data_IF_515836509435
#
_entry.id   IF_515836509435
#
_cell.length_a   1.000
_cell.length_b   1.000
_cell.length_c   1.000
_cell.angle_alpha   90.00
_cell.angle_beta   90.00
_cell.angle_gamma   90.00
#
_symmetry.space_group_name_H-M   'P 1'
#
loop_
_entity.id
_entity.type
_entity.pdbx_description
1 polymer ?
#
# COMPACT_ATOMS: atom_id res chain seq x y z
N UNK A 1 17.99 -0.71 -6.15
CA UNK A 1 16.57 -1.56 -5.62
C UNK A 1 17.64 -2.90 -5.53
N UNK A 2 17.90 -3.66 -4.37
CA UNK A 2 18.53 -5.32 -4.42
C UNK A 2 17.93 -6.27 -5.54
N UNK A 3 18.46 -7.09 -5.66
CA UNK A 3 18.50 -8.40 -6.77
C UNK A 3 16.97 -9.30 -6.00
N UNK A 4 16.75 -9.23 -4.86
CA UNK A 4 15.48 -9.77 -4.72
C UNK A 4 14.48 -9.03 -3.80
N UNK A 5 14.82 -8.06 -3.17
CA UNK A 5 13.94 -6.80 -2.37
C UNK A 5 13.48 -5.62 -3.16
N UNK A 6 12.10 -5.71 -3.55
CA UNK A 6 11.84 -4.77 -4.46
C UNK A 6 11.39 -3.16 -3.10
N UNK A 7 10.80 -2.51 -3.52
CA UNK A 7 10.07 -1.39 -2.62
C UNK A 7 9.49 -2.06 -1.80
N UNK A 8 8.62 -3.25 -1.83
CA UNK A 8 7.76 -3.72 -1.17
C UNK A 8 8.15 -4.92 -1.10
N UNK A 9 8.67 -5.43 -0.42
CA UNK A 9 9.58 -6.63 0.20
C UNK A 9 9.80 -7.55 -1.69
N UNK A 10 10.53 -8.80 -0.54
CA UNK A 10 10.56 -10.06 -1.58
C UNK A 10 9.40 -10.50 -2.38
N UNK A 11 9.28 -10.20 -3.34
CA UNK A 11 7.49 -10.67 -4.04
C UNK A 11 8.59 -11.49 -5.27
N UNK A 12 7.40 -12.60 -5.90
CA UNK A 12 7.70 -13.19 -7.39
C UNK A 12 6.71 -14.21 -6.72
N UNK A 13 6.34 -15.08 -8.36
CA UNK A 13 5.52 -15.97 -8.36
C UNK A 13 6.39 -17.60 -7.67
N UNK A 14 5.03 -17.96 -6.87
CA UNK A 14 5.50 -18.78 -5.51
C UNK A 14 6.07 -20.18 -6.30
N UNK A 15 7.18 -20.49 -5.38
CA UNK A 15 8.22 -22.04 -6.14
C UNK A 15 8.91 -21.40 -6.96
N UNK A 16 9.03 -20.18 -8.05
CA UNK A 16 9.67 -20.40 -9.30
C UNK A 16 10.80 -19.36 -8.64
N UNK A 17 10.28 -18.09 -8.27
CA UNK A 17 11.06 -16.68 -7.93
C UNK A 17 11.25 -16.42 -6.74
N UNK A 18 9.83 -17.00 -5.99
CA UNK A 18 10.11 -16.93 -4.51
C UNK A 18 9.88 -18.57 -3.70
N UNK A 19 10.99 -18.88 -3.32
CA UNK A 19 10.74 -20.63 -2.98
C UNK A 19 10.45 -20.82 -1.68
N UNK A 20 10.49 -21.76 -1.06
CA UNK A 20 10.26 -22.30 0.09
C UNK A 20 12.28 -22.27 1.08
N UNK A 21 12.91 -22.61 0.18
CA UNK A 21 14.49 -22.01 0.23
C UNK A 21 14.52 -20.56 0.80
N UNK A 22 14.33 -19.66 -0.26
CA UNK A 22 14.20 -18.49 0.04
C UNK A 22 13.35 -18.11 1.50
N UNK A 23 12.44 -18.65 1.74
CA UNK A 23 11.73 -18.01 2.90
C UNK A 23 12.61 -18.57 3.92
N UNK A 24 12.86 -20.16 4.09
CA UNK A 24 13.73 -20.70 5.21
C UNK A 24 14.98 -20.25 5.65
N UNK A 25 15.55 -19.78 4.36
CA UNK A 25 16.76 -18.55 4.77
C UNK A 25 16.42 -17.42 5.37
N UNK A 26 15.63 -16.99 4.71
CA UNK A 26 14.65 -15.72 5.30
C UNK A 26 14.68 -15.49 6.89
N UNK A 27 13.97 -16.58 7.24
CA UNK A 27 13.87 -16.72 8.15
C UNK A 27 15.27 -17.15 9.28
N UNK A 28 15.90 -17.97 8.49
CA UNK A 28 17.24 -18.22 9.08
C UNK A 28 18.26 -17.12 10.14
N UNK A 29 18.29 -15.93 8.83
CA UNK A 29 18.87 -14.87 9.06
C UNK A 29 18.26 -13.99 10.27
N UNK A 30 16.45 -13.51 9.55
CA UNK A 30 16.07 -13.11 11.18
C UNK A 30 16.10 -13.12 12.02
N UNK A 31 15.86 -14.69 12.34
CA UNK A 31 15.98 -15.42 13.63
C UNK A 31 17.53 -14.98 14.38
N UNK A 32 18.39 -15.20 13.34
CA UNK A 32 19.39 -14.63 14.14
C UNK A 32 20.29 -13.67 14.09
N UNK A 33 19.69 -12.48 13.24
CA UNK A 33 19.95 -11.26 13.52
C UNK A 33 19.37 -10.50 14.78
N UNK A 34 18.66 -10.38 15.09
CA UNK A 34 18.07 -10.35 16.04
C UNK A 34 17.77 -10.78 17.08
N UNK A 35 18.26 -11.99 17.13
CA UNK A 35 18.69 -12.80 18.05
C UNK A 35 20.09 -12.76 19.06
N UNK A 36 20.89 -12.19 18.40
CA UNK A 36 22.40 -11.67 18.71
C UNK A 36 22.55 -11.30 20.05
N UNK A 37 21.66 -10.56 20.87
CA UNK A 37 21.82 -10.42 22.16
C UNK A 37 20.52 -10.64 22.97
N UNK A 38 19.69 -12.03 23.09
CA UNK A 38 18.32 -11.92 23.58
C UNK A 38 17.82 -12.81 22.31
N UNK A 39 16.97 -13.59 23.33
CA UNK A 39 15.89 -14.69 22.41
C UNK A 39 14.99 -14.16 21.58
N UNK A 40 15.25 -13.97 20.52
CA UNK A 40 14.30 -12.50 19.37
C UNK A 40 12.60 -13.45 19.86
N UNK A 41 11.65 -12.22 19.59
CA UNK A 41 10.50 -12.54 19.06
C UNK A 41 10.01 -12.09 17.83
N UNK A 42 9.76 -12.71 17.00
CA UNK A 42 9.49 -12.63 15.55
C UNK A 42 7.59 -13.20 15.15
N UNK A 43 7.20 -11.66 15.47
CA UNK A 43 5.70 -12.33 14.60
C UNK A 43 5.32 -12.21 13.24
N UNK A 44 4.26 -13.19 13.14
CA UNK A 44 4.70 -13.34 11.61
C UNK A 44 2.38 -13.78 11.22
N UNK A 45 2.51 -12.54 10.29
CA UNK A 45 1.24 -12.71 9.81
C UNK A 45 1.05 -12.81 7.79
N UNK A 46 0.09 -13.46 7.35
CA UNK A 46 -0.37 -13.95 6.01
C UNK A 46 -1.67 -13.73 6.00
N UNK A 47 -1.39 -13.21 4.32
CA UNK A 47 -2.88 -13.29 3.51
C UNK A 47 -3.15 -14.69 3.00
N UNK A 48 -4.29 -14.56 2.40
CA UNK A 48 -5.26 -16.04 2.05
C UNK A 48 -4.65 -16.76 1.07
N UNK A 49 -3.64 -16.20 0.33
CA UNK A 49 -2.63 -17.39 -0.29
C UNK A 49 -2.37 -18.99 -0.27
N UNK A 50 -2.84 -19.88 -1.04
CA UNK A 50 -2.76 -21.15 -0.61
C UNK A 50 -0.97 -21.08 -0.60
N UNK A 51 -0.32 -20.37 -1.20
CA UNK A 51 1.10 -20.39 -1.06
C UNK A 51 1.80 -19.76 0.44
N UNK A 52 0.53 -19.11 0.72
CA UNK A 52 1.29 -18.27 2.29
C UNK A 52 1.54 -19.13 3.34
N UNK A 53 0.70 -20.30 3.30
CA UNK A 53 0.49 -21.33 4.50
C UNK A 53 2.19 -22.15 4.37
N UNK A 54 2.46 -22.15 3.10
CA UNK A 54 3.82 -22.85 2.39
C UNK A 54 5.22 -21.82 3.45
N UNK A 55 5.11 -20.81 3.16
CA UNK A 55 5.98 -20.01 3.31
C UNK A 55 6.00 -19.92 4.67
N UNK A 56 4.81 -19.70 5.56
CA UNK A 56 4.84 -19.75 6.73
C UNK A 56 5.35 -20.42 7.78
N UNK A 57 5.35 -21.85 7.21
CA UNK A 57 6.03 -23.03 7.61
C UNK A 57 7.62 -22.82 7.43
N UNK A 58 8.14 -22.59 6.58
CA UNK A 58 9.74 -22.43 5.97
C UNK A 58 10.12 -21.48 6.74
N UNK A 59 9.82 -19.93 7.13
CA UNK A 59 10.08 -18.73 7.98
C UNK A 59 9.99 -19.77 9.48
N UNK A 60 8.81 -19.98 10.11
CA UNK A 60 9.29 -20.45 11.40
C UNK A 60 10.11 -21.69 11.73
N UNK A 61 10.59 -22.48 10.42
CA UNK A 61 11.58 -23.64 10.66
C UNK A 61 12.69 -22.76 11.10
N UNK A 62 12.97 -21.61 9.67
CA UNK A 62 13.99 -20.92 9.71
C UNK A 62 14.17 -20.05 10.74
N UNK A 63 13.32 -19.77 11.64
CA UNK A 63 13.45 -18.60 12.96
C UNK A 63 13.35 -19.39 14.17
N UNK A 64 12.93 -20.64 14.03
CA UNK A 64 12.99 -21.54 15.62
C UNK A 64 14.62 -22.38 15.71
N UNK A 65 14.67 -22.97 14.01
CA UNK A 65 16.31 -22.83 14.12
C UNK A 65 17.60 -21.72 14.38
N UNK A 66 17.26 -20.98 14.50
CA UNK A 66 18.21 -20.02 14.76
C UNK A 66 17.81 -19.28 16.10
N UNK A 67 16.87 -20.14 16.78
CA UNK A 67 17.00 -19.39 18.16
C UNK A 67 15.82 -18.52 18.49
N UNK A 68 15.04 -17.62 17.41
CA UNK A 68 13.85 -17.03 17.70
C UNK A 68 12.54 -17.78 17.94
N UNK A 69 11.39 -17.05 18.56
CA UNK A 69 10.60 -17.59 18.69
C UNK A 69 9.51 -16.59 17.95
N UNK A 70 8.71 -17.96 16.98
CA UNK A 70 7.85 -17.36 16.28
C UNK A 70 6.15 -17.22 16.95
N UNK A 71 6.11 -16.48 16.39
CA UNK A 71 4.35 -15.71 17.46
C UNK A 71 3.32 -15.79 15.98
N UNK A 72 2.76 -16.54 15.80
CA UNK A 72 1.76 -16.93 14.55
C UNK A 72 0.21 -16.07 14.22
N UNK A 73 0.24 -14.99 13.92
CA UNK A 73 -1.00 -14.02 13.75
C UNK A 73 -2.40 -14.84 12.98
N UNK A 74 -1.99 -15.66 12.05
CA UNK A 74 -2.53 -16.15 11.05
C UNK A 74 -3.12 -15.39 10.12
N UNK A 75 -3.97 -15.98 9.60
CA UNK A 75 -4.50 -15.13 8.40
C UNK A 75 -4.65 -13.26 9.19
N UNK A 76 -4.01 -12.46 8.97
CA UNK A 76 -4.84 -11.04 9.25
C UNK A 76 -3.96 -9.98 8.21
N UNK A 77 -4.01 -8.88 8.10
CA UNK A 77 -3.61 -7.70 7.31
C UNK A 77 -1.96 -6.76 8.01
N UNK A 78 -1.77 -6.70 6.56
CA UNK A 78 -0.12 -6.38 6.90
C UNK A 78 -0.27 -4.81 7.91
N UNK A 79 -0.95 -4.52 8.35
CA UNK A 79 -1.08 -3.25 9.16
C UNK A 79 -1.51 -4.13 10.65
N UNK A 80 -2.06 -4.77 10.86
CA UNK A 80 -2.35 -6.05 11.81
C UNK A 80 -1.05 -6.17 12.52
N UNK A 81 0.14 -6.76 11.53
CA UNK A 81 1.19 -7.16 12.12
C UNK A 81 2.50 -6.33 12.61
N UNK A 82 2.21 -4.94 11.34
CA UNK A 82 2.53 -3.67 12.07
C UNK A 82 2.48 -3.11 13.41
N UNK A 83 1.06 -3.43 13.67
CA UNK A 83 0.04 -3.04 14.99
C UNK A 83 1.27 -3.84 16.21
N UNK A 84 1.09 -5.42 15.97
CA UNK A 84 1.19 -6.01 16.52
C UNK A 84 2.86 -5.82 16.83
N UNK A 85 3.41 -5.74 16.18
CA UNK A 85 5.35 -5.57 16.81
C UNK A 85 4.99 -3.94 17.36
N UNK A 86 4.34 -3.12 17.15
CA UNK A 86 4.59 -1.43 17.44
C UNK A 86 4.50 -1.81 19.07
N UNK A 87 3.17 -2.67 19.58
CA UNK A 87 2.43 -2.58 20.93
C UNK A 87 2.68 -3.81 21.59
N UNK A 88 3.73 -4.16 21.21
CA UNK A 88 3.67 -6.34 22.32
C UNK A 88 5.02 -6.26 22.17
N UNK A 89 6.16 -5.58 22.05
CA UNK A 89 7.80 -5.46 22.19
C UNK A 89 8.18 -6.93 21.08
N UNK A 90 8.01 -7.07 19.53
CA UNK A 90 8.25 -7.99 18.54
C UNK A 90 9.20 -6.79 18.44
N UNK A 91 10.55 -7.79 17.82
CA UNK A 91 11.84 -7.49 17.42
C UNK A 91 11.61 -7.13 15.84
N UNK A 92 10.76 -7.60 15.73
CA UNK A 92 10.32 -7.98 13.96
C UNK A 92 8.76 -8.55 13.81
N UNK A 93 8.67 -8.06 12.77
CA UNK A 93 7.55 -8.52 11.82
C UNK A 93 7.46 -8.95 10.73
N UNK A 94 6.85 -9.93 10.15
CA UNK A 94 6.76 -10.45 8.75
C UNK A 94 5.49 -10.32 8.23
N UNK A 95 5.07 -10.18 7.11
CA UNK A 95 3.93 -10.34 6.67
C UNK A 95 3.87 -11.03 5.12
N UNK A 96 3.18 -12.13 5.10
CA UNK A 96 3.36 -12.76 3.80
C UNK A 96 2.30 -12.68 3.00
N UNK A 97 2.43 -11.73 2.19
CA UNK A 97 1.90 -11.26 1.17
C UNK A 97 2.23 -10.83 -0.02
N UNK A 98 1.74 -10.83 -1.29
CA UNK A 98 1.98 -9.99 -2.48
C UNK A 98 1.19 -8.67 -2.74
N UNK A 99 -0.07 -8.40 -1.95
CA UNK A 99 -1.05 -7.18 -1.99
C UNK A 99 -1.77 -7.08 -2.87
N UNK A 100 -1.27 -6.57 -4.14
CA UNK A 100 -2.71 -7.07 -5.13
C UNK A 100 -2.39 -7.89 -6.38
N UNK A 101 -1.35 -8.38 -6.21
CA UNK A 101 -0.69 -9.25 -7.12
C UNK A 101 -1.56 -10.66 -7.43
N UNK A 102 -2.04 -11.43 -8.47
CA UNK A 102 -2.73 -12.58 -8.88
C UNK A 102 -1.92 -13.63 -7.47
N UNK A 103 -3.01 -14.53 -7.46
CA UNK A 103 -3.11 -15.66 -6.03
C UNK A 103 -1.86 -16.89 -6.59
N UNK A 104 -0.74 -16.49 -7.75
CA UNK A 104 0.37 -17.55 -8.03
C UNK A 104 1.53 -16.69 -7.48
N UNK A 105 1.52 -15.47 -7.24
CA UNK A 105 2.51 -14.53 -6.74
C UNK A 105 1.87 -14.86 -5.14
N UNK A 106 3.54 -14.35 -4.34
CA UNK A 106 3.23 -14.31 -2.70
C UNK A 106 4.95 -13.03 -3.07
N UNK A 107 4.37 -12.57 -1.34
CA UNK A 107 6.08 -11.94 -1.00
C UNK A 107 6.10 -12.38 0.64
N UNK A 108 7.50 -11.63 0.64
CA UNK A 108 8.22 -11.53 2.32
C UNK A 108 8.28 -10.28 2.71
N UNK A 109 7.40 -9.70 2.88
CA UNK A 109 7.14 -8.28 3.51
C UNK A 109 7.88 -8.19 5.44
N UNK A 110 8.99 -7.68 5.64
CA UNK A 110 9.78 -6.95 7.06
C UNK A 110 9.29 -5.94 7.19
N UNK A 111 8.98 -5.95 8.73
CA UNK A 111 8.57 -4.79 9.54
C UNK A 111 9.70 -4.91 10.74
N UNK A 112 9.92 -3.34 11.25
CA UNK A 112 11.12 -3.26 12.11
C UNK A 112 10.15 -3.07 13.71
N UNK A 113 10.98 -3.35 14.43
CA UNK A 113 10.36 -2.90 16.04
C UNK A 113 9.51 -1.75 15.84
N UNK A 114 9.52 -0.61 15.02
CA UNK A 114 8.65 0.45 15.14
C UNK A 114 7.53 0.21 14.18
N UNK A 115 7.60 -0.60 13.49
CA UNK A 115 6.19 -1.12 12.67
C UNK A 115 6.24 -0.55 11.17
N UNK A 116 7.53 -0.34 11.00
CA UNK A 116 8.04 0.22 9.58
C UNK A 116 8.52 -0.95 8.81
N UNK A 117 8.64 -0.55 7.28
CA UNK A 117 9.50 -1.54 6.91
C UNK A 117 11.31 -1.49 7.60
N UNK A 118 11.66 -2.66 7.42
CA UNK A 118 13.01 -2.78 7.78
C UNK A 118 14.05 -2.08 7.30
N UNK A 119 14.69 -1.64 7.48
CA UNK A 119 15.74 -0.52 6.67
C UNK A 119 16.93 -0.90 5.55
N UNK A 120 17.29 -0.31 4.28
CA UNK A 120 17.54 -1.17 3.73
C UNK A 120 19.03 -1.90 3.59
N UNK A 121 19.50 -1.99 4.76
CA UNK A 121 21.18 -2.89 5.27
C UNK A 121 20.71 -3.90 5.70
N UNK A 122 19.61 -3.99 6.38
CA UNK A 122 19.18 -5.26 6.56
C UNK A 122 18.91 -6.15 5.08
N UNK A 123 17.57 -5.45 4.69
CA UNK A 123 17.45 -6.19 3.19
C UNK A 123 18.83 -6.73 2.34
N UNK A 124 19.54 -5.41 2.25
CA UNK A 124 21.21 -5.93 1.85
C UNK A 124 21.91 -7.22 2.51
N UNK A 125 21.82 -7.66 3.78
CA UNK A 125 22.24 -8.50 4.15
C UNK A 125 21.80 -9.69 4.03
N UNK A 126 20.41 -9.79 4.20
CA UNK A 126 19.66 -10.92 3.72
C UNK A 126 20.03 -11.32 2.33
N UNK A 127 19.70 -10.45 1.10
CA UNK A 127 20.30 -11.09 0.02
C UNK A 127 21.66 -11.71 -0.36
N UNK A 128 22.58 -10.95 0.71
CA UNK A 128 24.34 -11.13 0.68
C UNK A 128 24.01 -12.93 0.99
N UNK A 129 22.98 -12.64 2.07
CA UNK A 129 23.19 -14.69 2.81
C UNK A 129 22.55 -15.66 1.75
N UNK A 130 21.15 -15.05 0.89
CA UNK A 130 20.45 -15.41 0.07
C UNK A 130 21.52 -16.14 -0.85
N UNK A 131 22.50 -15.38 -1.63
CA UNK A 131 23.23 -16.01 -2.44
C UNK A 131 24.75 -16.37 -2.02
N UNK A 132 24.78 -16.69 -1.01
CA UNK A 132 26.02 -17.34 -0.88
C UNK A 132 27.50 -16.48 0.18
N UNK A 133 27.36 -15.27 0.17
CA UNK A 133 27.98 -14.31 0.51
C UNK A 133 28.53 -14.22 1.61
N UNK A 134 27.72 -14.98 2.80
CA UNK A 134 28.00 -14.78 4.18
C UNK A 134 28.16 -16.73 4.44
N UNK A 135 28.76 -16.43 5.19
CA UNK A 135 29.14 -17.48 5.72
C UNK A 135 27.50 -18.24 6.32
N UNK A 136 27.82 -19.83 6.46
CA UNK A 136 26.43 -20.56 7.22
C UNK A 136 26.07 -20.00 8.65
N UNK A 137 25.14 -19.66 8.98
CA UNK A 137 24.37 -19.22 10.41
C UNK A 137 24.46 -20.48 11.71
N UNK A 138 24.94 -20.27 12.33
CA UNK A 138 25.32 -21.29 13.44
C UNK A 138 23.33 -21.58 13.71
N UNK A 139 23.32 -23.18 14.02
CA UNK A 139 22.10 -23.59 14.14
C UNK A 139 21.93 -23.82 16.21
N UNK A 140 21.05 -22.94 16.59
CA UNK A 140 20.42 -23.06 17.86
C UNK A 140 20.46 -24.85 18.16
N UNK A 141 20.55 -25.23 19.55
CA UNK A 141 20.36 -26.61 20.11
C UNK A 141 19.85 -25.95 21.22
N UNK A 142 19.42 -27.50 21.61
CA UNK A 142 18.80 -27.68 22.58
C UNK A 142 17.91 -27.09 23.11
N UNK A 143 17.62 -26.17 24.35
CA UNK A 143 16.80 -25.13 25.24
C UNK A 143 17.43 -24.11 24.33
N UNK A 144 18.18 -23.74 23.39
CA UNK A 144 18.06 -22.16 22.68
C UNK A 144 17.27 -22.40 21.01
N UNK A 145 16.72 -23.59 20.72
CA UNK A 145 15.93 -23.72 19.62
C UNK A 145 14.29 -23.29 20.11
N UNK A 146 14.31 -21.98 19.02
CA UNK A 146 12.90 -21.46 18.96
C UNK A 146 11.77 -22.17 19.50
N UNK A 147 10.86 -21.47 19.54
CA UNK A 147 9.41 -22.47 19.81
C UNK A 147 7.95 -21.25 19.02
N UNK A 148 7.46 -22.06 18.73
CA UNK A 148 6.44 -21.96 17.50
C UNK A 148 5.25 -21.15 18.60
N UNK A 149 5.01 -20.05 18.50
CA UNK A 149 3.27 -19.67 19.59
C UNK A 149 2.14 -18.90 18.88
N UNK A 150 1.00 -19.81 18.98
CA UNK A 150 -0.31 -19.26 18.56
C UNK A 150 -0.82 -17.79 19.21
N UNK A 151 -0.62 -16.63 18.46
CA UNK A 151 -1.09 -15.68 18.78
C UNK A 151 -2.02 -14.62 18.23
N UNK A 152 -3.08 -15.39 18.00
CA UNK A 152 -4.57 -14.94 16.96
C UNK A 152 -4.96 -13.81 18.22
N UNK A 153 -4.67 -14.14 19.51
CA UNK A 153 -5.26 -12.54 20.35
C UNK A 153 -4.26 -11.33 19.74
N UNK A 154 -3.09 -11.41 19.06
CA UNK A 154 -2.43 -10.17 18.62
C UNK A 154 -4.00 -9.72 17.67
N UNK A 155 -4.38 -10.43 16.68
CA UNK A 155 -4.98 -9.98 15.75
C UNK A 155 -6.67 -9.22 16.41
N UNK A 156 -7.19 -9.89 17.44
CA UNK A 156 -7.94 -9.73 18.45
C UNK A 156 -8.19 -8.02 18.73
N UNK A 157 -6.44 -8.16 19.09
CA UNK A 157 -6.36 -6.32 20.04
C UNK A 157 -6.31 -5.76 18.73
N UNK A 158 -5.99 -5.94 17.84
CA UNK A 158 -5.45 -4.85 16.67
C UNK A 158 -7.49 -4.54 15.97
N UNK A 159 -7.97 -5.43 16.49
CA UNK A 159 -9.64 -5.31 15.73
C UNK A 159 -10.41 -4.48 16.70
N UNK A 160 -10.11 -4.74 17.92
CA UNK A 160 -10.04 -3.64 19.77
C UNK A 160 -9.73 -2.05 19.54
N UNK A 161 -8.20 -2.22 19.10
CA UNK A 161 -8.01 -1.29 18.67
C UNK A 161 -8.48 0.15 17.51
N UNK A 162 -8.48 -0.66 16.37
CA UNK A 162 -9.60 -0.36 14.69
C UNK A 162 -10.94 0.43 15.90
N UNK A 163 -11.25 -0.16 16.55
CA UNK A 163 -13.22 0.09 17.01
C UNK A 163 -13.11 1.13 18.24
N UNK A 164 -11.83 1.69 18.47
CA UNK A 164 -11.48 2.80 19.75
C UNK A 164 -11.17 3.89 19.25
N UNK A 165 -10.61 3.94 17.66
CA UNK A 165 -10.29 5.29 17.10
C UNK A 165 -11.41 6.10 16.93
N UNK A 166 -13.01 5.46 16.25
CA UNK A 166 -13.69 6.46 15.74
C UNK A 166 -14.42 7.04 17.28
N UNK A 167 -14.43 8.24 17.20
CA UNK A 167 -15.10 8.66 18.21
C UNK A 167 -17.25 8.62 18.66
N UNK A 168 -17.58 8.14 17.36
CA UNK A 168 -18.62 8.30 16.81
C UNK A 168 -19.19 6.47 16.40
N UNK A 169 -20.05 6.16 16.93
CA UNK A 169 -20.92 4.94 15.94
C UNK A 169 -21.45 5.59 14.42
N UNK A 170 -21.47 4.46 13.79
CA UNK A 170 -21.69 4.03 12.27
C UNK A 170 -23.57 4.09 12.53
N UNK A 171 -24.00 4.32 13.29
CA UNK A 171 -26.01 3.37 13.24
C UNK A 171 -26.35 4.08 11.99
N UNK A 172 -26.95 3.49 11.34
CA UNK A 172 -27.78 3.92 10.41
C UNK A 172 -27.10 3.73 8.94
N UNK A 173 -25.83 3.75 9.10
CA UNK A 173 -25.25 3.74 7.32
C UNK A 173 -25.16 2.14 6.88
N UNK A 174 -25.31 2.29 5.64
CA UNK A 174 -25.41 1.04 4.75
C UNK A 174 -24.29 1.04 4.17
N UNK A 175 -22.97 0.40 4.77
CA UNK A 175 -21.73 0.23 4.45
C UNK A 175 -21.44 -1.24 3.35
N UNK A 176 -20.99 -0.94 1.94
CA UNK A 176 -20.16 -2.27 1.54
C UNK A 176 -19.03 -2.62 1.22
N UNK A 177 -18.36 -3.65 1.54
CA UNK A 177 -17.09 -3.83 2.03
C UNK A 177 -16.99 -4.79 0.85
N UNK A 178 -15.88 -4.69 0.21
CA UNK A 178 -15.10 -5.48 -0.67
C UNK A 178 -13.54 -5.90 -0.33
N UNK A 179 -13.59 -7.55 0.19
CA UNK A 179 -12.42 -8.06 0.77
C UNK A 179 -11.41 -8.55 -0.14
N UNK A 180 -11.96 -8.12 -1.50
CA UNK A 180 -10.98 -8.96 -2.54
C UNK A 180 -10.41 -10.65 -2.02
N UNK A 181 -11.57 -11.30 -1.22
CA UNK A 181 -11.21 -12.30 -0.80
C UNK A 181 -9.53 -12.60 0.00
N UNK A 182 -9.15 -11.84 0.59
CA UNK A 182 -7.85 -10.93 1.33
C UNK A 182 -8.04 -11.41 2.75
N UNK A 183 -7.49 -10.75 3.14
CA UNK A 183 -6.88 -10.98 5.14
C UNK A 183 -8.05 -9.74 5.38
N UNK A 184 -8.62 -8.72 4.52
CA UNK A 184 -9.58 -8.18 5.13
C UNK A 184 -11.14 -9.09 5.75
N UNK A 185 -11.31 -10.23 4.84
CA UNK A 185 -12.10 -10.60 4.91
C UNK A 185 -12.39 -11.14 6.83
N UNK A 186 -11.21 -11.23 7.27
CA UNK A 186 -10.87 -11.91 8.83
C UNK A 186 -11.52 -10.67 9.82
N UNK A 187 -11.58 -9.02 9.54
CA UNK A 187 -11.33 -8.23 9.98
C UNK A 187 -12.32 -7.31 9.67
N UNK A 188 -12.66 -6.89 8.48
CA UNK A 188 -13.55 -5.59 8.02
C UNK A 188 -15.05 -5.59 8.42
N UNK A 189 -15.94 -6.60 8.51
CA UNK A 189 -16.64 -6.81 9.00
C UNK A 189 -17.40 -6.74 10.41
N UNK A 190 -16.07 -7.59 11.58
CA UNK A 190 -15.98 -7.09 12.73
C UNK A 190 -15.86 -6.19 13.16
N UNK A 191 -15.27 -5.10 12.42
CA UNK A 191 -15.05 -3.85 12.99
C UNK A 191 -16.29 -2.96 13.07
N UNK A 192 -16.90 -2.98 11.79
CA UNK A 192 -18.09 -2.22 11.25
C UNK A 192 -19.14 -2.29 11.91
N UNK A 193 -19.27 -3.95 12.30
CA UNK A 193 -20.72 -4.58 12.81
C UNK A 193 -20.12 -3.81 14.38
N UNK A 194 -19.23 -3.44 14.93
CA UNK A 194 -18.99 -3.33 16.12
C UNK A 194 -19.35 -1.65 16.39
N UNK A 195 -18.93 -0.84 15.11
CA UNK A 195 -19.03 0.29 15.67
C UNK A 195 -20.87 1.05 15.23
N UNK A 196 -21.74 -0.67 14.75
CA UNK A 196 -22.70 -0.97 14.45
C UNK A 196 -23.11 -0.04 13.36
N UNK A 197 -22.86 0.08 12.19
CA UNK A 197 -22.94 0.19 10.98
C UNK A 197 -23.73 -1.11 10.22
N UNK A 198 -24.96 -0.83 8.93
CA UNK A 198 -25.15 -1.93 8.64
C UNK A 198 -24.26 -2.64 7.45
N UNK A 199 -23.38 -3.22 8.07
CA UNK A 199 -22.13 -4.50 6.83
C UNK A 199 -23.25 -4.92 5.67
N UNK A 200 -22.67 -4.95 4.19
CA UNK A 200 -23.34 -5.34 3.15
C UNK A 200 -21.22 -5.97 2.57
N UNK A 201 -21.18 -7.43 3.08
CA UNK A 201 -19.81 -8.24 2.21
C UNK A 201 -20.08 -8.23 0.67
N UNK A 202 -19.10 -8.36 0.21
CA UNK A 202 -18.68 -8.97 -1.02
C UNK A 202 -17.30 -9.72 -1.00
N UNK A 203 -16.80 -10.85 -1.48
CA UNK A 203 -15.58 -11.32 -2.13
C UNK A 203 -15.00 -11.23 -0.28
N UNK A 204 -16.00 -12.23 0.44
CA UNK A 204 -15.30 -12.51 1.85
C UNK A 204 -15.34 -14.44 1.89
N UNK A 205 -15.26 -14.65 0.75
CA UNK A 205 -15.15 -16.51 1.31
C UNK A 205 -13.73 -16.62 0.21
N UNK A 206 -12.69 -16.64 0.61
CA UNK A 206 -10.73 -17.36 0.41
C UNK A 206 -10.88 -18.41 0.40
N UNK A 207 -10.81 -19.15 -0.81
CA UNK A 207 -10.49 -20.19 -1.37
C UNK A 207 -8.94 -20.75 -1.35
N UNK A 208 -8.21 -19.72 -1.51
CA UNK A 208 -6.73 -19.71 -1.38
C UNK A 208 -6.09 -19.53 -2.64
N UNK A 209 -6.99 -19.48 -4.06
CA UNK A 209 -6.85 -18.80 -5.43
C UNK A 209 -7.68 -18.59 -6.01
N UNK A 210 -8.52 -17.50 -4.92
CA UNK A 210 -9.54 -16.62 -5.70
C UNK A 210 -9.28 -14.65 -5.02
N UNK A 211 -8.23 -14.56 -4.30
CA UNK A 211 -7.70 -13.28 -4.06
C UNK A 211 -7.54 -12.66 -5.09
N UNK A 212 -7.88 -11.26 -5.01
CA UNK A 212 -8.12 -10.04 -6.17
C UNK A 212 -7.92 -10.68 -7.36
N UNK A 213 -9.49 -12.01 -7.99
CA UNK A 213 -9.88 -12.22 -9.09
C UNK A 213 -11.06 -11.49 -9.13
N UNK A 214 -11.10 -10.58 -9.92
CA UNK A 214 -12.10 -9.12 -10.42
C UNK A 214 -12.36 -9.40 -9.24
N UNK A 215 -11.90 -8.51 -8.24
CA UNK A 215 -12.39 -8.15 -6.80
C UNK A 215 -11.23 -6.73 -6.03
N UNK A 216 -11.80 -6.47 -5.24
CA UNK A 216 -10.99 -5.40 -4.31
C UNK A 216 -10.64 -3.92 -4.94
N UNK A 217 -9.79 -3.29 -4.42
CA UNK A 217 -9.04 -2.42 -4.90
C UNK A 217 -8.67 -2.30 -6.36
N UNK A 218 -8.87 -3.11 -6.74
CA UNK A 218 -7.93 -3.04 -8.36
C UNK A 218 -9.07 -3.61 -9.33
N UNK A 219 -10.68 -3.57 -9.33
CA UNK A 219 -11.40 -3.93 -9.72
C UNK A 219 -12.96 -3.03 -9.08
N UNK A 220 -12.73 -2.00 -9.03
CA UNK A 220 -13.61 -1.32 -8.03
C UNK A 220 -14.45 -1.27 -8.61
N UNK A 221 -15.14 -1.50 -9.98
CA UNK A 221 -16.57 -1.65 -10.76
C UNK A 221 -17.60 -2.52 -9.95
N UNK A 222 -16.77 -3.29 -9.49
CA UNK A 222 -17.82 -4.68 -8.84
C UNK A 222 -18.77 -3.81 -7.58
N UNK A 223 -17.76 -3.34 -6.72
CA UNK A 223 -18.09 -2.47 -5.61
C UNK A 223 -18.93 -1.52 -6.46
N UNK A 224 -18.46 -0.84 -7.06
CA UNK A 224 -19.49 0.57 -7.83
C UNK A 224 -21.01 0.20 -8.24
N UNK A 225 -21.09 -1.15 -8.73
CA UNK A 225 -22.47 -1.40 -9.69
C UNK A 225 -23.14 -1.90 -7.83
N UNK A 226 -22.63 -2.90 -6.76
CA UNK A 226 -22.95 -3.37 -6.09
C UNK A 226 -23.23 -1.89 -5.17
N UNK A 227 -22.53 -1.35 -4.64
CA UNK A 227 -23.74 0.14 -3.64
C UNK A 227 -24.83 0.27 -4.38
N UNK A 228 -24.51 0.93 -5.95
CA UNK A 228 -26.08 1.32 -6.40
C UNK A 228 -27.17 0.84 -6.77
N UNK A 229 -26.62 -0.95 -6.71
CA UNK A 229 -27.70 -1.88 -6.82
C UNK A 229 -28.48 -1.88 -5.78
N UNK A 230 -28.12 -1.97 -4.43
CA UNK A 230 -28.36 -2.08 -3.62
C UNK A 230 -28.79 -0.73 -2.38
N UNK A 231 -28.43 0.06 -2.99
CA UNK A 231 -28.94 1.63 -2.48
C UNK A 231 -28.04 1.65 -1.19
N UNK A 232 -26.75 1.39 -1.46
CA UNK A 232 -25.94 1.41 -0.02
C UNK A 232 -25.47 2.87 -0.02
N UNK A 233 -24.61 3.82 1.14
CA UNK A 233 -24.27 5.02 1.26
C UNK A 233 -22.51 5.19 1.22
N UNK A 234 -22.50 4.22 1.37
CA UNK A 234 -20.75 4.36 1.05
C UNK A 234 -20.32 2.71 0.41
N UNK A 235 -19.42 2.97 -0.20
CA UNK A 235 -18.32 1.13 0.08
C UNK A 235 -16.79 1.62 0.27
N UNK A 236 -16.28 0.25 0.90
CA UNK A 236 -15.34 0.31 0.73
C UNK A 236 -14.22 -1.12 0.03
N UNK A 237 -13.70 -0.60 -0.87
CA UNK A 237 -12.98 -1.67 -1.18
C UNK A 237 -11.14 -1.62 -1.12
N UNK A 238 -10.63 -3.17 -0.30
CA UNK A 238 -9.34 -3.34 0.24
C UNK A 238 -8.37 -4.10 -0.90
N UNK A 239 -7.52 -4.31 -0.66
CA UNK A 239 -6.31 -4.85 -1.64
C UNK A 239 -6.28 -6.25 -0.97
N UNK A 240 -5.58 -7.43 -1.51
CA UNK A 240 -5.22 -8.90 -0.64
C UNK A 240 -4.91 -8.57 0.67
N UNK A 241 -4.00 -7.63 1.32
CA UNK A 241 -3.77 -7.78 2.61
C UNK A 241 -3.71 -6.29 3.23
N UNK A 242 -4.95 -5.51 2.57
CA UNK A 242 -5.57 -4.77 3.22
C UNK A 242 -4.56 -3.27 3.77
N UNK A 243 -3.61 -2.74 3.21
CA UNK A 243 -3.12 -1.91 3.32
C UNK A 243 -2.95 -0.88 2.49
N UNK A 244 -4.23 -0.70 1.60
CA UNK A 244 -5.15 0.15 0.57
C UNK A 244 -6.35 -0.12 1.15
N UNK A 245 -7.14 1.42 0.32
CA UNK A 245 -8.36 1.25 0.33
C UNK A 245 -8.83 2.67 -0.24
N UNK A 246 -9.88 1.87 -1.44
CA UNK A 246 -10.68 2.78 -2.44
C UNK A 246 -11.60 2.52 -1.99
N UNK A 247 -12.39 4.16 -1.91
CA UNK A 247 -13.97 4.03 -1.38
C UNK A 247 -15.31 4.30 -2.68
N UNK A 248 -16.19 4.24 -2.66
CA UNK A 248 -17.51 4.53 -3.54
C UNK A 248 -18.16 5.31 -3.04
N UNK A 249 -19.06 6.35 -3.38
CA UNK A 249 -19.63 6.96 -2.94
C UNK A 249 -21.65 6.63 -3.54
N UNK A 250 -22.36 6.99 -2.66
CA UNK A 250 -23.73 6.36 -2.75
C UNK A 250 -24.33 6.33 -4.39
N UNK A 251 -23.58 7.65 -5.27
CA UNK A 251 -23.82 7.13 -6.21
C UNK A 251 -23.04 6.36 -7.64
N UNK A 252 -22.27 5.76 -6.74
CA UNK A 252 -21.51 5.19 -7.49
C UNK A 252 -19.72 5.74 -7.70
N UNK A 253 -19.72 6.72 -7.46
CA UNK A 253 -18.25 7.73 -7.73
C UNK A 253 -17.24 7.07 -7.21
N UNK A 254 -16.13 6.72 -7.60
CA UNK A 254 -14.60 6.47 -7.42
C UNK A 254 -13.88 7.68 -6.73
N UNK A 255 -13.92 7.27 -5.29
CA UNK A 255 -12.81 8.15 -4.12
C UNK A 255 -11.91 7.70 -4.15
N UNK A 256 -10.89 7.81 -4.83
CA UNK A 256 -9.33 7.20 -4.78
C UNK A 256 -8.60 7.46 -3.57
N UNK A 257 -7.31 6.91 -3.47
CA UNK A 257 -6.38 7.52 -2.69
C UNK A 257 -6.36 9.03 -2.74
N UNK A 258 -6.60 9.81 -3.51
CA UNK A 258 -6.08 10.92 -4.37
C UNK A 258 -7.30 11.73 -3.21
N UNK A 259 -8.52 11.88 -3.35
CA UNK A 259 -9.93 11.87 -3.04
C UNK A 259 -9.94 11.48 -1.83
N UNK A 260 -9.37 10.73 -1.11
CA UNK A 260 -9.66 10.28 0.21
C UNK A 260 -8.13 11.12 1.00
N UNK A 261 -7.07 11.39 0.58
CA UNK A 261 -6.06 12.41 0.86
C UNK A 261 -6.48 13.63 1.20
N UNK A 262 -7.96 14.28 -0.21
CA UNK A 262 -8.29 15.97 0.45
C UNK A 262 -9.23 15.60 1.50
N UNK A 263 -10.51 14.39 1.25
CA UNK A 263 -11.67 14.66 2.41
C UNK A 263 -10.71 14.38 3.88
N UNK A 264 -9.84 13.61 4.03
CA UNK A 264 -9.26 13.65 5.58
C UNK A 264 -8.23 14.35 5.82
N UNK A 265 -7.53 15.17 4.92
CA UNK A 265 -6.43 16.14 5.26
C UNK A 265 -7.77 17.13 5.04
N UNK A 266 -8.26 17.92 4.60
CA UNK A 266 -9.90 18.84 5.19
C UNK A 266 -10.14 18.65 6.29
N UNK A 267 -10.59 17.21 6.56
CA UNK A 267 -10.96 17.08 8.07
C UNK A 267 -10.13 16.92 8.91
N UNK A 268 -8.95 16.36 9.05
CA UNK A 268 -7.83 16.33 10.65
C UNK A 268 -7.54 18.42 10.44
N UNK A 269 -7.44 19.07 9.23
CA UNK A 269 -7.52 20.47 9.35
C UNK A 269 -8.47 21.22 10.19
N UNK A 270 -9.98 20.86 9.70
CA UNK A 270 -11.02 21.38 10.45
C UNK A 270 -10.55 20.77 11.98
N UNK A 271 -10.16 19.70 12.55
CA UNK A 271 -10.08 19.17 13.89
C UNK A 271 -8.55 20.25 14.61
N UNK A 272 -8.03 20.67 13.93
CA UNK A 272 -7.01 21.30 14.30
C UNK A 272 -5.28 20.34 14.13
N UNK A 273 -6.18 19.14 13.48
CA UNK A 273 -4.78 17.89 14.09
C UNK A 273 -3.77 17.43 12.38
N UNK A 274 -3.97 18.79 11.74
CA UNK A 274 -3.23 18.57 10.43
C UNK A 274 -1.75 19.14 10.56
N UNK A 275 -0.83 18.39 11.04
CA UNK A 275 0.44 19.08 11.53
C UNK A 275 1.43 19.61 10.67
N UNK A 276 1.85 20.94 10.94
CA UNK A 276 2.16 21.74 9.83
C UNK A 276 1.39 21.76 8.55
N UNK A 277 0.11 22.27 8.47
CA UNK A 277 -0.91 21.86 7.97
C UNK A 277 -0.50 21.54 6.10
N UNK A 278 -0.21 20.28 6.51
CA UNK A 278 0.46 19.45 5.19
C UNK A 278 -0.22 18.32 5.12
N UNK A 279 0.06 17.81 3.82
CA UNK A 279 -0.38 16.51 3.32
C UNK A 279 1.24 15.62 2.82
N UNK A 280 1.33 14.74 2.43
CA UNK A 280 2.08 14.36 2.17
C UNK A 280 2.10 13.37 0.87
N UNK A 281 1.88 13.81 -0.01
CA UNK A 281 1.67 12.69 -1.50
C UNK A 281 3.00 12.36 -2.19
N UNK A 282 2.21 11.76 -3.77
CA UNK A 282 4.03 11.39 -4.73
C UNK A 282 2.98 12.25 -5.97
N UNK A 283 4.44 12.29 -6.57
CA UNK A 283 4.40 12.95 -7.93
C UNK A 283 3.40 12.17 -8.89
N UNK A 284 3.01 11.39 -8.90
CA UNK A 284 1.71 10.65 -9.33
C UNK A 284 0.34 11.05 -9.23
N UNK A 285 0.06 11.92 -7.94
CA UNK A 285 -1.49 12.33 -7.35
C UNK A 285 -1.56 13.08 -9.04
N UNK A 286 -3.08 13.25 -8.76
CA UNK A 286 -3.88 13.99 -10.32
C UNK A 286 -3.67 15.49 -9.21
N UNK A 287 -3.21 16.36 -10.85
CA UNK A 287 -3.24 17.87 -10.31
C UNK A 287 -4.37 18.51 -9.73
N UNK A 288 -5.35 17.69 -9.42
CA UNK A 288 -7.02 18.60 -9.37
C UNK A 288 -6.45 18.33 -7.76
N UNK A 289 -6.12 17.17 -7.13
CA UNK A 289 -5.19 17.28 -6.32
C UNK A 289 -4.68 18.61 -5.23
N UNK A 290 -3.94 18.61 -5.84
CA UNK A 290 -3.29 19.59 -5.67
C UNK A 290 -3.84 21.18 -5.61
N UNK A 291 -4.53 21.32 -6.82
CA UNK A 291 -5.53 23.02 -7.07
C UNK A 291 -6.36 22.69 -5.77
N UNK A 292 -7.07 21.94 -5.15
CA UNK A 292 -7.83 21.12 -4.42
C UNK A 292 -7.04 22.21 -2.99
N UNK A 293 -6.13 21.36 -3.04
CA UNK A 293 -5.34 21.52 -1.55
C UNK A 293 -4.82 23.42 -1.27
N UNK A 294 -4.53 23.67 -2.58
CA UNK A 294 -4.47 25.22 -2.78
C UNK A 294 -5.67 26.19 -2.60
N UNK A 295 -6.64 25.56 -3.06
CA UNK A 295 -7.82 26.28 -2.72
C UNK A 295 -8.23 26.22 -1.26
N UNK A 296 -7.88 24.87 -0.63
CA UNK A 296 -8.38 25.16 0.60
C UNK A 296 -7.15 25.53 2.23
N UNK A 297 -6.43 26.31 1.28
CA UNK A 297 -5.15 26.38 1.73
C UNK A 297 -4.29 25.52 2.65
N UNK A 298 -4.18 24.46 1.96
CA UNK A 298 -3.80 23.30 2.57
C UNK A 298 -2.61 23.23 2.30
N UNK A 299 -1.01 23.21 2.31
CA UNK A 299 0.47 22.58 2.05
C UNK A 299 0.44 21.28 1.71
N UNK A 300 1.22 21.07 0.66
CA UNK A 300 1.70 19.52 0.51
C UNK A 300 2.72 19.19 -0.04
N UNK A 301 3.44 18.37 0.37
CA UNK A 301 4.96 17.69 -0.20
C UNK A 301 4.64 16.98 -1.12
N UNK A 302 5.32 16.67 -2.41
CA UNK A 302 5.41 15.70 -3.09
C UNK A 302 6.69 14.73 -3.05
N UNK A 303 6.65 13.24 -2.73
CA UNK A 303 7.83 12.55 -2.74
C UNK A 303 8.12 11.84 -4.36
N UNK A 304 8.98 10.90 -4.48
CA UNK A 304 9.13 9.51 -5.20
C UNK A 304 8.05 8.62 -5.07
N UNK A 305 7.55 8.13 -6.15
CA UNK A 305 6.36 6.87 -6.18
C UNK A 305 6.95 6.20 -5.12
N UNK A 306 5.89 5.65 -4.00
CA UNK A 306 6.53 4.15 -3.17
C UNK A 306 6.40 4.77 -1.85
N UNK A 307 5.76 4.19 -1.26
CA UNK A 307 5.32 4.08 0.41
C UNK A 307 5.71 4.67 1.21
N UNK A 308 7.40 3.92 0.93
CA UNK A 308 8.05 4.41 1.85
C UNK A 308 8.91 5.40 1.74
N UNK A 309 8.87 6.32 0.67
CA UNK A 309 9.17 7.79 0.80
C UNK A 309 8.27 8.91 1.15
N UNK A 310 6.94 8.35 1.02
CA UNK A 310 5.72 8.85 1.67
C UNK A 310 5.73 8.96 3.50
N UNK A 311 6.03 7.46 3.97
CA UNK A 311 6.08 7.41 5.17
C UNK A 311 7.27 8.18 5.88
N UNK A 312 8.79 8.18 4.97
CA UNK A 312 10.03 8.42 5.76
C UNK A 312 9.74 10.15 5.78
N UNK A 313 9.00 11.06 4.43
CA UNK A 313 8.78 11.87 4.61
C UNK A 313 8.09 12.97 5.84
N UNK A 314 6.79 11.73 5.94
CA UNK A 314 6.04 11.75 7.17
C UNK A 314 6.47 12.16 8.35
N UNK A 315 7.58 10.84 8.86
CA UNK A 315 8.42 10.33 9.86
C UNK A 315 9.23 11.98 10.31
N UNK A 316 9.81 12.10 9.18
CA UNK A 316 11.13 13.27 9.07
C UNK A 316 10.57 14.54 9.95
N UNK A 317 9.55 14.94 8.93
CA UNK A 317 8.46 16.50 8.87
C UNK A 317 7.45 16.01 9.75
N UNK A 318 7.06 14.98 10.85
CA UNK A 318 5.77 14.66 11.82
C UNK A 318 4.46 15.19 11.21
N UNK A 319 4.80 14.68 10.14
CA UNK A 319 3.37 15.04 9.33
C UNK A 319 2.43 14.27 9.79
N UNK A 320 1.00 14.30 9.63
CA UNK A 320 -0.02 13.69 10.07
C UNK A 320 -0.94 12.34 9.46
N UNK A 321 -0.81 13.13 8.25
CA UNK A 321 -1.43 12.08 6.71
C UNK A 321 -0.62 12.18 5.54
N UNK A 322 -0.28 10.70 4.80
CA UNK A 322 0.30 10.82 3.76
C UNK A 322 -0.27 9.96 2.74
N UNK A 323 -0.28 9.82 1.45
CA UNK A 323 -0.19 8.41 0.90
C UNK A 323 0.22 8.62 -0.80
N UNK A 324 -0.94 7.66 -1.16
CA UNK A 324 -0.20 8.01 -2.62
C UNK A 324 -2.26 7.62 -3.19
N UNK A 325 -2.53 7.54 -4.81
CA UNK A 325 -3.55 7.41 -5.22
C UNK A 325 -4.13 6.07 -5.39
N UNK A 326 -3.19 5.48 -5.26
CA UNK A 326 -3.56 3.71 -5.09
C UNK A 326 -4.22 3.47 -3.82
N UNK A 327 -4.48 4.26 -2.82
CA UNK A 327 -5.65 3.95 -1.88
C UNK A 327 -4.57 3.58 -0.14
N UNK A 328 -3.23 3.20 -0.86
CA UNK A 328 -2.53 3.15 0.55
C UNK A 328 -1.70 4.66 1.45
N UNK A 329 -2.81 4.73 2.17
CA UNK A 329 -2.92 5.80 2.96
C UNK A 329 -2.48 5.94 4.67
N UNK A 330 -1.51 6.35 5.36
CA UNK A 330 -1.05 6.86 6.16
C UNK A 330 -1.58 8.02 7.64
N UNK A 331 -1.95 7.33 8.15
CA UNK A 331 -2.69 8.51 9.32
C UNK A 331 -1.60 7.96 10.42
N UNK A 332 -0.23 8.73 10.65
CA UNK A 332 0.51 8.91 11.43
C UNK A 332 0.29 8.61 13.13
N UNK A 333 -0.67 9.40 12.98
CA UNK A 333 -1.19 8.94 14.91
C UNK A 333 -1.54 7.89 15.47
N UNK A 334 -2.03 7.01 13.79
CA UNK A 334 -2.90 5.77 14.45
C UNK A 334 -1.62 4.22 13.79
N UNK A 335 -0.99 4.66 12.82
CA UNK A 335 -0.38 3.66 11.51
C UNK A 335 0.77 3.98 11.51
N UNK A 336 1.88 3.01 11.98
CA UNK A 336 3.00 3.18 10.85
C UNK A 336 3.21 3.02 8.99
N UNK A 337 1.96 2.49 9.05
CA UNK A 337 1.99 2.10 7.46
C UNK A 337 0.45 2.77 7.34
N UNK A 338 0.31 2.28 5.58
CA UNK A 338 -0.57 1.99 5.31
C UNK A 338 -1.57 0.85 5.94
N UNK A 339 -3.16 1.89 6.01
CA UNK A 339 -3.93 0.86 6.79
C UNK A 339 -5.05 1.26 6.05
N UNK A 340 -5.74 0.28 4.89
CA UNK A 340 -7.08 0.39 4.26
C UNK A 340 -8.36 0.69 5.32
N UNK A 341 -8.47 -0.43 6.45
CA UNK A 341 -9.58 -0.44 7.27
C UNK A 341 -9.57 0.48 8.37
N UNK A 342 -8.63 1.41 8.81
CA UNK A 342 -8.26 2.47 9.19
C UNK A 342 -8.83 3.72 8.30
N UNK A 343 -8.21 4.11 7.18
CA UNK A 343 -8.72 4.60 6.34
C UNK A 343 -10.06 4.57 6.14
N UNK A 344 -11.01 3.21 5.84
CA UNK A 344 -12.33 4.28 5.73
C UNK A 344 -13.12 3.95 6.65
N UNK A 345 -12.37 3.91 8.32
CA UNK A 345 -13.03 4.39 9.27
C UNK A 345 -12.68 5.94 9.71
N UNK A 346 -11.96 6.80 9.05
CA UNK A 346 -11.30 8.06 9.44
C UNK A 346 -12.42 8.60 7.85
N UNK A 347 -12.37 8.23 6.92
CA UNK A 347 -13.82 8.31 5.97
C UNK A 347 -15.03 8.69 6.64
N UNK A 348 -15.47 7.69 7.03
CA UNK A 348 -16.78 7.68 8.31
C UNK A 348 -16.86 8.33 9.08
N UNK A 349 -15.80 8.79 9.66
CA UNK A 349 -15.82 9.82 11.32
C UNK A 349 -15.86 10.95 9.91
N UNK A 350 -15.34 11.31 9.28
CA UNK A 350 -15.74 12.81 8.99
C UNK A 350 -17.09 12.75 8.11
N UNK A 351 -17.59 11.99 7.30
CA UNK A 351 -18.84 11.93 6.65
C UNK A 351 -19.80 12.36 8.32
N UNK A 352 -19.54 11.48 8.93
CA UNK A 352 -20.60 11.58 10.63
C UNK A 352 -20.89 12.74 11.19
N UNK A 353 -19.15 13.50 11.33
CA UNK A 353 -19.00 14.36 12.51
C UNK A 353 -18.95 16.08 11.23
N UNK A 354 -19.48 16.01 9.86
CA UNK A 354 -19.60 16.97 9.32
C UNK A 354 -20.91 17.02 8.58
N UNK A 355 -21.67 15.92 8.86
CA UNK A 355 -23.06 15.44 8.44
C UNK A 355 -23.17 15.72 7.10
N UNK A 356 -21.97 14.78 6.21
CA UNK A 356 -22.15 15.26 4.62
C UNK A 356 -22.15 13.61 4.31
N UNK A 357 -22.75 13.65 3.28
CA UNK A 357 -22.21 11.92 2.03
C UNK A 357 -20.92 12.35 1.85
N UNK A 358 -20.39 11.31 1.62
CA UNK A 358 -18.63 11.03 0.72
C UNK A 358 -18.77 11.80 -0.26
N UNK A 359 -20.05 12.03 -1.37
CA UNK A 359 -20.06 12.58 -2.48
C UNK A 359 -20.07 14.00 -2.37
N UNK A 360 -20.74 14.83 -1.05
CA UNK A 360 -20.59 16.25 -1.16
C UNK A 360 -19.15 16.68 -0.45
N UNK A 361 -18.34 15.44 0.29
CA UNK A 361 -17.07 15.68 1.07
C UNK A 361 -16.09 16.06 -0.05
N UNK A 362 -16.17 15.34 -1.13
CA UNK A 362 -15.40 14.84 -2.59
C UNK A 362 -15.60 15.76 -3.75
N UNK A 363 -16.75 16.15 -3.65
CA UNK A 363 -17.29 17.33 -4.47
C UNK A 363 -16.12 18.36 -5.32
N UNK A 364 -15.33 18.82 -4.84
CA UNK A 364 -14.90 20.37 -4.56
C UNK A 364 -13.33 19.88 -5.50
N UNK A 365 -12.90 18.41 -5.29
CA UNK A 365 -11.76 17.84 -6.06
C UNK A 365 -12.09 17.54 -7.33
N UNK A 366 -11.43 18.15 -8.20
CA UNK A 366 -12.22 17.79 -9.74
C UNK A 366 -10.96 16.85 -10.42
N UNK A 367 -10.81 16.07 -10.61
CA UNK A 367 -9.43 14.83 -11.27
C UNK A 367 -9.77 15.35 -12.73
N UNK A 368 -8.49 16.09 -13.35
CA UNK A 368 -7.94 15.97 -14.27
C UNK A 368 -7.72 14.64 -15.48
N UNK A 369 -8.08 14.73 -16.51
CA UNK A 369 -7.79 13.72 -17.62
C UNK A 369 -6.32 13.50 -17.58
N UNK A 370 -5.82 12.09 -17.24
CA UNK A 370 -4.90 11.90 -17.12
C UNK A 370 -4.43 10.83 -18.51
N UNK A 371 -3.41 10.55 -18.94
CA UNK A 371 -2.67 9.57 -20.33
C UNK A 371 -0.94 9.01 -20.39
N UNK A 372 -1.27 8.23 -19.53
CA UNK A 372 0.02 7.47 -19.75
C UNK A 372 0.64 6.60 -20.98
N UNK A 373 1.77 6.78 -21.02
CA UNK A 373 1.93 5.47 -22.27
C UNK A 373 3.53 4.84 -21.40
N UNK A 374 3.85 3.93 -21.99
CA UNK A 374 4.58 2.92 -21.22
C UNK A 374 5.31 3.00 -22.54
N UNK A 375 6.77 3.70 -23.04
CA UNK A 375 7.56 3.53 -24.17
C UNK A 375 8.42 2.63 -23.36
N UNK A 376 8.88 1.34 -24.55
CA UNK A 376 10.12 0.17 -24.70
C UNK A 376 11.32 0.64 -24.84
N UNK A 377 12.58 1.13 -24.35
CA UNK A 377 13.44 1.66 -24.76
C UNK A 377 14.63 0.95 -24.61
N UNK A 378 15.97 0.75 -24.93
CA UNK A 378 16.90 0.38 -25.06
C UNK A 378 17.52 0.63 -23.62
N UNK A 379 17.82 1.74 -23.43
CA UNK A 379 18.72 2.15 -22.86
C UNK A 379 17.78 3.66 -21.71
N UNK A 380 17.15 3.57 -20.56
CA UNK A 380 16.16 4.06 -20.20
C UNK A 380 17.17 5.57 -20.00
N UNK A 381 18.22 5.81 -19.73
CA UNK A 381 19.22 6.99 -18.95
C UNK A 381 19.45 7.61 -20.60
N UNK A 382 19.76 6.95 -21.45
CA UNK A 382 19.95 7.66 -22.86
C UNK A 382 18.76 8.34 -23.28
N UNK A 383 17.63 7.82 -23.46
CA UNK A 383 16.26 7.97 -23.32
C UNK A 383 15.63 9.17 -23.09
N UNK A 384 15.43 9.68 -21.92
CA UNK A 384 15.55 10.40 -20.91
C UNK A 384 15.88 11.61 -21.01
N UNK A 385 17.46 11.35 -21.30
CA UNK A 385 18.30 12.67 -21.42
C UNK A 385 19.18 13.07 -22.85
N UNK A 386 17.82 12.41 -24.23
CA UNK A 386 18.24 12.80 -25.58
C UNK A 386 17.99 14.31 -25.29
N UNK A 387 18.50 14.90 -26.27
CA UNK A 387 18.24 16.57 -26.29
C UNK A 387 17.25 16.93 -26.67
N UNK A 388 16.25 16.16 -27.26
CA UNK A 388 15.30 16.59 -28.44
C UNK A 388 14.03 15.89 -27.88
N UNK A 389 14.54 14.62 -26.90
CA UNK A 389 13.38 14.29 -26.09
C UNK A 389 12.94 15.42 -24.76
N UNK A 390 13.93 15.83 -24.16
CA UNK A 390 14.24 17.06 -23.29
C UNK A 390 13.25 18.21 -23.71
N UNK A 391 13.70 18.86 -25.08
CA UNK A 391 12.81 19.67 -25.95
C UNK A 391 11.78 19.53 -26.20
N UNK A 392 11.30 18.52 -26.52
CA UNK A 392 10.06 17.97 -26.49
C UNK A 392 9.27 18.01 -24.77
N UNK A 393 9.79 17.66 -24.36
CA UNK A 393 8.85 17.86 -22.81
C UNK A 393 8.95 19.26 -22.36
N UNK A 394 9.90 19.97 -22.02
CA UNK A 394 9.90 21.21 -21.81
C UNK A 394 8.74 22.10 -23.24
N UNK A 395 8.85 21.65 -24.15
CA UNK A 395 7.46 22.32 -24.53
C UNK A 395 6.57 22.19 -24.52
N UNK A 396 5.76 20.59 -24.62
CA UNK A 396 4.65 20.48 -23.47
C UNK A 396 4.39 20.65 -22.10
N UNK A 397 5.79 21.05 -21.48
CA UNK A 397 5.42 21.67 -20.25
C UNK A 397 5.18 23.61 -20.38
N UNK A 398 5.92 24.17 -20.86
CA UNK A 398 5.54 25.14 -21.70
C UNK A 398 4.18 25.86 -22.41
N UNK A 399 3.55 24.74 -23.13
CA UNK A 399 2.15 24.72 -23.71
C UNK A 399 0.88 24.61 -22.85
N UNK A 400 1.48 23.06 -21.93
CA UNK A 400 0.39 23.02 -20.62
C UNK A 400 0.43 24.17 -19.64
N UNK A 401 1.51 25.20 -19.47
CA UNK A 401 1.23 25.72 -18.21
C UNK A 401 0.76 25.65 -16.60
N UNK A 402 -0.32 26.21 -16.69
CA UNK A 402 -0.88 25.95 -15.29
C UNK A 402 -2.18 25.17 -15.27
N UNK A 403 -2.63 24.67 -16.93
CA UNK A 403 -3.38 24.10 -16.59
C UNK A 403 -3.23 22.63 -17.22
N UNK A 404 -2.54 21.94 -16.86
CA UNK A 404 -1.61 20.94 -17.12
C UNK A 404 -0.02 20.53 -16.94
N UNK A 405 0.20 19.51 -16.88
CA UNK A 405 1.71 18.84 -16.25
C UNK A 405 1.70 17.44 -17.44
N UNK A 406 3.09 17.57 -17.23
CA UNK A 406 3.89 16.77 -17.95
C UNK A 406 5.10 15.94 -17.14
N UNK A 407 4.44 14.73 -17.18
CA UNK A 407 5.87 13.80 -16.38
C UNK A 407 6.39 12.61 -17.04
N UNK A 408 7.96 12.69 -16.90
CA UNK A 408 8.84 11.53 -17.88
C UNK A 408 8.99 11.11 -17.01
N UNK A 409 9.45 9.67 -17.18
CA UNK A 409 9.94 9.13 -15.74
C UNK A 409 10.03 7.84 -15.81
N UNK A 410 11.27 7.03 -15.49
CA UNK A 410 11.97 5.66 -15.90
C UNK A 410 11.25 5.07 -14.84
N UNK A 411 10.53 3.66 -15.47
CA UNK A 411 10.10 2.43 -14.86
C UNK A 411 11.59 1.93 -13.89
N UNK A 412 11.19 1.76 -12.57
CA UNK A 412 11.78 0.90 -11.34
C UNK A 412 12.36 -0.85 -11.78
N UNK A 413 10.98 -1.48 -12.69
CA UNK A 413 11.44 -2.99 -13.05
C UNK A 413 11.79 -3.00 -13.97
N UNK A 414 11.01 -2.70 -14.96
CA UNK A 414 11.08 -2.64 -16.78
C UNK A 414 12.08 -1.91 -17.19
N UNK A 415 12.55 -2.48 -18.39
CA UNK A 415 12.74 -1.12 -19.68
C UNK A 415 12.33 -0.57 -20.13
N UNK A 416 11.54 0.57 -19.46
CA UNK A 416 10.20 1.48 -20.05
C UNK A 416 10.68 2.76 -19.76
N UNK A 417 10.12 3.53 -20.38
CA UNK A 417 10.24 5.23 -19.79
C UNK A 417 9.01 5.38 -20.11
N UNK A 418 8.23 5.81 -18.85
CA UNK A 418 6.65 6.20 -18.45
C UNK A 418 6.37 7.83 -18.76
N UNK A 419 5.71 8.78 -20.09
CA UNK A 419 5.11 9.55 -20.01
C UNK A 419 3.99 9.81 -20.05
N UNK A 420 3.44 10.74 -19.10
CA UNK A 420 2.28 11.07 -18.64
C UNK A 420 2.10 12.49 -18.80
N UNK A 421 1.12 12.84 -19.16
CA UNK A 421 0.12 14.14 -19.20
C UNK A 421 -0.41 14.33 -18.92
N UNK A 422 -1.26 15.39 -17.86
CA UNK A 422 -2.74 15.62 -17.50
C UNK A 422 -2.63 17.18 -17.63
N UNK A 423 -4.01 17.21 -18.02
CA UNK A 423 -4.94 18.59 -18.47
C UNK A 423 -6.27 18.60 -18.64
N UNK A 424 -6.61 20.12 -19.33
CA UNK A 424 -8.35 20.22 -19.11
C UNK A 424 -8.91 18.99 -19.72
N UNK A 425 -8.68 18.10 -20.56
CA UNK A 425 -9.11 17.10 -21.66
C UNK A 425 -8.31 16.33 -22.25
N UNK A 426 -8.52 15.51 -22.35
CA UNK A 426 -8.34 13.66 -22.94
C UNK A 426 -7.36 14.12 -24.49
N UNK A 427 -8.39 15.06 -24.89
CA UNK A 427 -7.49 15.45 -26.60
C UNK A 427 -5.78 16.20 -26.31
N UNK A 428 -5.92 16.74 -25.45
CA UNK A 428 -4.71 17.77 -25.08
C UNK A 428 -3.97 16.94 -24.80
N UNK A 429 -4.27 15.69 -23.47
CA UNK A 429 -3.20 14.85 -23.06
C UNK A 429 -2.85 14.21 -24.39
N UNK A 430 -3.47 13.58 -24.80
CA UNK A 430 -3.09 12.78 -25.70
C UNK A 430 -2.48 13.67 -27.24
N UNK A 431 -2.87 14.38 -27.55
CA UNK A 431 -1.65 15.42 -28.34
C UNK A 431 0.13 15.59 -28.00
N UNK A 432 -0.12 15.75 -26.31
CA UNK A 432 1.12 16.30 -25.76
C UNK A 432 1.91 14.88 -25.23
N UNK A 433 1.14 14.05 -25.63
CA UNK A 433 1.94 12.48 -24.86
C UNK A 433 2.35 11.55 -26.49
N UNK A 434 2.00 11.69 -27.16
CA UNK A 434 2.00 11.19 -28.80
C UNK A 434 3.30 12.09 -28.99
N UNK A 435 3.31 13.49 -29.18
CA UNK A 435 4.57 14.15 -29.68
C UNK A 435 5.71 13.68 -29.11
N UNK A 436 5.59 13.74 -27.58
CA UNK A 436 6.97 13.15 -27.23
C UNK A 436 7.00 11.96 -27.51
N UNK A 437 5.94 11.04 -27.48
CA UNK A 437 6.85 9.47 -27.88
C UNK A 437 7.15 9.52 -29.09
N UNK A 438 6.38 10.13 -30.62
CA UNK A 438 6.95 10.52 -31.72
C UNK A 438 8.37 11.09 -32.02
N UNK A 439 8.67 11.60 -31.15
CA UNK A 439 10.59 12.31 -30.72
C UNK A 439 11.54 11.12 -30.53
N UNK A 440 10.46 10.58 -29.66
CA UNK A 440 11.27 9.30 -29.13
C UNK A 440 11.75 7.65 -30.21
N UNK A 441 10.74 8.02 -30.87
CA UNK A 441 10.47 7.19 -32.25
C UNK A 441 11.77 7.34 -33.18
N UNK A 442 11.44 9.03 -33.75
CA UNK A 442 12.21 9.20 -34.66
C UNK A 442 13.87 9.42 -34.60
N UNK A 443 14.19 9.29 -32.69
CA UNK A 443 15.36 9.11 -32.46
C UNK A 443 15.79 7.99 -32.38
N UNK A 444 14.91 6.67 -32.63
CA UNK A 444 15.38 5.31 -32.90
C UNK A 444 15.79 4.96 -31.43
N UNK A 445 15.06 5.44 -30.28
CA UNK A 445 14.91 5.19 -28.87
C UNK A 445 14.01 4.18 -28.25
N UNK A 446 13.45 3.64 -29.12
CA UNK A 446 12.06 2.56 -29.18
C UNK A 446 12.48 1.60 -29.67
N UNK A 447 12.37 0.86 -28.70
CA UNK A 447 12.33 -0.92 -28.81
C UNK A 447 11.23 -1.61 -28.96
N UNK A 448 11.36 -2.56 -29.69
CA UNK A 448 9.45 -3.23 -30.39
C UNK A 448 9.53 -4.77 -28.63
#
# INVERSE_FOLDING_TARGET
MGKYFGTDGFRGEANIQLTVDHAFKVGRYVGWYYGCDHKAKIVIGKDTRRSSYMFEYALVAGLTASGADAYLLHVTTTPSVSYAVRTEDFDCGIMISASHNPFYDNGIKLLNGNGQKVEAEVEARIEAYLDGKIEELPYATREDIGRTVDFASGRNRYIGYLISIPCRDFKNIKVGLDCSNGSSSAIAKSVFDALRAKTYVINNDPDGTNINRACGSTHIEVLQKYVVDNGLDIGFAYDGDADRCIAVDHKGNIIDGDKILYVCGKFLKSQGKLNGNTVVTTVMSNMGLYKAFEAEGINYEQTAVGDKYVAENMLENNYSIGGEQSGHVIFSRYAATGDGILTSLMIMEACVEQKATLCDLAKEMKVYPQILRNVRVADKKTARENPKVVEAVEAAARALSTDGRILVRESGTEPLIRVMVEAGTEEICAEHVNNVVRVMEEEGLVVE
#
